data_IF_598642909059
#
_entry.id   IF_598642909059
#
_cell.length_a   1.000
_cell.length_b   1.000
_cell.length_c   1.000
_cell.angle_alpha   90.00
_cell.angle_beta   90.00
_cell.angle_gamma   90.00
#
_symmetry.space_group_name_H-M   'P 1'
#
loop_
_entity.id
_entity.type
_entity.pdbx_description
1 polymer ?
#
# COMPACT_ATOMS: atom_id res chain seq x y z
N UNK A 1 9.75 -4.71 -12.24
CA UNK A 1 11.19 -4.49 -12.34
C UNK A 1 11.69 -5.82 -13.28
N UNK A 2 11.54 -6.97 -12.04
CA UNK A 2 12.79 -8.17 -12.76
C UNK A 2 12.36 -8.97 -13.80
N UNK A 3 11.25 -9.03 -14.68
CA UNK A 3 10.38 -9.45 -15.29
C UNK A 3 11.24 -9.60 -16.64
N UNK A 4 11.09 -7.88 -16.91
CA UNK A 4 11.78 -7.00 -17.93
C UNK A 4 13.32 -7.13 -17.50
N UNK A 5 14.29 -6.52 -16.46
CA UNK A 5 16.03 -7.06 -16.28
C UNK A 5 16.38 -8.02 -16.41
N UNK A 6 15.74 -9.13 -16.03
CA UNK A 6 16.04 -10.52 -16.78
C UNK A 6 15.81 -10.95 -18.38
N UNK A 7 15.13 -10.41 -19.12
CA UNK A 7 14.92 -10.74 -20.40
C UNK A 7 13.88 -11.69 -20.05
N UNK A 8 13.22 -12.01 -19.09
CA UNK A 8 11.42 -12.90 -19.36
C UNK A 8 10.73 -11.90 -19.98
N UNK A 9 10.26 -11.38 -20.15
CA UNK A 9 9.60 -10.27 -20.84
C UNK A 9 10.63 -9.36 -21.76
N UNK A 10 10.44 -9.48 -22.92
CA UNK A 10 11.12 -8.39 -24.10
C UNK A 10 10.25 -7.73 -24.81
N UNK A 11 10.83 -6.45 -24.85
CA UNK A 11 9.74 -5.66 -25.68
C UNK A 11 10.85 -4.43 -26.56
N UNK A 12 10.95 -3.98 -27.74
CA UNK A 12 10.76 -3.05 -28.47
C UNK A 12 10.90 -1.54 -27.90
N UNK A 13 9.85 -1.71 -27.40
CA UNK A 13 8.86 -0.23 -26.91
C UNK A 13 9.30 0.38 -25.45
N UNK A 14 10.01 1.88 -25.74
CA UNK A 14 10.42 2.33 -24.23
C UNK A 14 9.79 1.81 -23.25
N UNK A 15 8.37 1.89 -22.92
CA UNK A 15 7.09 1.31 -21.99
C UNK A 15 7.16 -0.21 -22.34
N UNK A 16 7.07 -1.12 -21.02
CA UNK A 16 6.38 -2.49 -21.26
C UNK A 16 5.66 -2.61 -20.28
N UNK A 17 4.59 -3.27 -21.40
CA UNK A 17 2.75 -3.62 -20.30
C UNK A 17 3.27 -5.08 -20.05
N UNK A 18 2.43 -4.96 -18.70
CA UNK A 18 2.71 -6.50 -18.20
C UNK A 18 1.22 -6.56 -17.40
N UNK A 19 0.34 -7.63 -17.71
CA UNK A 19 -0.63 -7.82 -17.11
C UNK A 19 -0.67 -8.79 -15.91
N UNK A 20 -0.75 -8.74 -14.69
CA UNK A 20 -0.77 -9.34 -13.66
C UNK A 20 -2.10 -9.50 -12.79
N UNK A 21 -2.29 -11.34 -13.11
CA UNK A 21 -3.26 -11.72 -12.15
C UNK A 21 -3.28 -11.91 -11.00
N UNK A 22 -4.03 -11.10 -10.27
CA UNK A 22 -3.81 -11.60 -8.11
C UNK A 22 -4.99 -11.70 -7.92
N UNK A 23 -5.29 -12.09 -6.47
CA UNK A 23 -6.46 -12.48 -5.68
C UNK A 23 -7.30 -11.63 -5.57
N UNK A 24 -6.88 -9.70 -5.49
CA UNK A 24 -7.51 -8.84 -5.62
C UNK A 24 -8.68 -8.51 -7.02
N UNK A 25 -7.88 -9.12 -8.17
CA UNK A 25 -7.88 -8.58 -9.69
C UNK A 25 -6.95 -8.82 -10.67
N UNK A 26 -6.92 -8.10 -11.99
CA UNK A 26 -5.94 -7.95 -12.95
C UNK A 26 -5.75 -6.65 -11.87
N UNK A 27 -4.02 -6.64 -12.30
CA UNK A 27 -3.31 -5.73 -12.05
C UNK A 27 -2.40 -5.02 -13.86
N UNK A 28 -2.50 -4.16 -13.88
CA UNK A 28 -1.86 -3.23 -15.58
C UNK A 28 -0.80 -2.60 -14.65
N UNK A 29 0.52 -3.21 -14.81
CA UNK A 29 1.71 -2.72 -14.51
C UNK A 29 2.64 -2.33 -15.63
N UNK A 30 2.80 -0.85 -16.02
CA UNK A 30 4.39 -0.36 -16.82
C UNK A 30 5.30 -0.28 -16.71
N UNK A 31 6.12 -0.91 -17.03
CA UNK A 31 8.07 -0.77 -16.92
C UNK A 31 8.49 0.25 -17.81
N UNK A 32 8.69 1.70 -16.95
CA UNK A 32 9.31 2.80 -17.86
C UNK A 32 10.72 2.38 -18.10
N UNK A 33 11.31 2.69 -19.11
CA UNK A 33 12.63 2.26 -19.48
C UNK A 33 13.36 3.55 -19.90
N UNK A 34 14.58 3.55 -19.94
CA UNK A 34 15.25 4.78 -20.20
C UNK A 34 15.34 5.07 -22.11
N UNK A 35 14.89 5.70 -23.12
CA UNK A 35 15.30 6.19 -24.32
C UNK A 35 16.78 6.39 -24.42
N UNK A 36 17.67 5.27 -24.86
CA UNK A 36 18.81 5.24 -25.62
C UNK A 36 18.84 3.88 -26.18
N UNK A 37 19.99 4.29 -27.15
CA UNK A 37 19.82 2.93 -28.49
C UNK A 37 21.10 1.73 -28.21
N UNK A 38 20.69 1.17 -26.69
CA UNK A 38 21.49 0.80 -26.69
C UNK A 38 20.34 -0.24 -25.91
N UNK A 39 20.26 -2.41 -26.17
CA UNK A 39 19.26 -2.49 -26.14
C UNK A 39 19.22 -2.87 -24.04
N UNK A 40 18.68 -2.46 -23.76
CA UNK A 40 18.91 -1.94 -22.30
C UNK A 40 17.43 -2.36 -21.02
N UNK A 41 18.04 -3.35 -20.51
CA UNK A 41 17.53 -3.11 -18.85
C UNK A 41 17.28 -2.39 -18.13
N UNK A 42 17.58 -1.21 -18.30
CA UNK A 42 17.92 0.08 -17.64
C UNK A 42 16.63 0.58 -17.07
N UNK A 43 15.63 -0.13 -16.36
CA UNK A 43 14.37 0.07 -15.80
C UNK A 43 14.11 1.82 -14.88
N UNK A 44 13.90 2.84 -14.97
CA UNK A 44 13.58 4.17 -14.63
C UNK A 44 12.78 3.75 -13.45
N UNK A 45 11.60 3.11 -13.75
CA UNK A 45 10.34 3.15 -13.04
C UNK A 45 9.66 2.07 -13.56
N UNK A 46 8.13 2.01 -12.73
CA UNK A 46 7.05 1.40 -12.55
C UNK A 46 6.19 1.72 -12.10
N UNK A 47 5.29 1.77 -13.35
CA UNK A 47 3.70 2.14 -13.01
C UNK A 47 3.25 0.78 -12.50
N UNK A 48 1.44 1.20 -11.92
CA UNK A 48 0.54 0.44 -11.93
C UNK A 48 -0.52 0.68 -11.96
N UNK A 49 -1.87 0.61 -12.75
CA UNK A 49 -3.20 0.45 -12.36
C UNK A 49 -3.61 -0.55 -11.51
N UNK A 50 -3.91 -0.04 -10.28
CA UNK A 50 -4.84 -0.68 -9.61
C UNK A 50 -5.85 -1.43 -9.70
N UNK A 51 -6.78 -1.97 -8.68
CA UNK A 51 -8.05 -2.99 -8.73
C UNK A 51 -9.14 -1.16 -8.37
N UNK A 52 -10.48 -1.13 -8.51
CA UNK A 52 -11.40 -0.59 -7.81
C UNK A 52 -10.95 0.08 -6.74
N UNK A 53 -10.95 1.05 -6.60
CA UNK A 53 -10.66 1.54 -4.81
C UNK A 53 -11.24 2.21 -4.10
N UNK A 54 -11.81 2.14 -2.83
CA UNK A 54 -13.36 2.82 -2.68
C UNK A 54 -12.82 2.83 -0.91
N UNK A 55 -14.05 3.96 -0.31
CA UNK A 55 -14.22 4.30 0.83
C UNK A 55 -15.12 3.19 1.55
N UNK A 56 -14.99 2.72 2.56
CA UNK A 56 -16.50 2.49 3.49
C UNK A 56 -16.92 3.13 4.32
N UNK A 57 -16.04 3.60 4.85
CA UNK A 57 -16.28 4.71 6.38
C UNK A 57 -15.19 5.67 6.06
N UNK A 58 -15.63 7.22 6.92
CA UNK A 58 -14.95 8.40 6.45
C UNK A 58 -15.27 8.49 8.27
N UNK A 59 -14.48 9.05 8.85
CA UNK A 59 -14.36 10.11 10.35
C UNK A 59 -15.04 8.94 11.74
N UNK A 60 -15.02 7.74 10.89
CA UNK A 60 -15.29 6.27 12.33
C UNK A 60 -14.54 6.80 13.44
N UNK A 61 -15.27 6.02 14.34
CA UNK A 61 -14.72 6.31 15.71
C UNK A 61 -14.79 4.87 16.44
N UNK A 62 -13.91 4.28 17.01
CA UNK A 62 -13.71 2.82 17.89
C UNK A 62 -12.60 3.33 19.33
N UNK A 63 -12.96 2.63 20.27
CA UNK A 63 -12.44 2.34 21.34
C UNK A 63 -11.84 1.84 21.48
N UNK A 64 -10.14 2.13 21.67
CA UNK A 64 -9.40 0.98 21.39
C UNK A 64 -7.93 1.25 23.16
N UNK A 65 -7.66 0.02 23.84
CA UNK A 65 -7.39 -0.10 25.06
C UNK A 65 -7.93 1.02 25.91
N UNK A 66 -6.69 1.81 26.46
CA UNK A 66 -5.73 2.10 26.50
C UNK A 66 -4.86 2.29 25.54
N UNK A 67 -5.65 3.33 24.64
CA UNK A 67 -5.75 4.84 23.54
C UNK A 67 -6.59 5.72 23.50
N UNK A 68 -7.99 5.17 24.08
CA UNK A 68 -9.23 5.84 23.95
C UNK A 68 -10.02 5.68 22.90
N UNK A 69 -10.76 7.45 22.48
CA UNK A 69 -11.35 7.03 21.10
C UNK A 69 -10.99 7.16 19.95
N UNK A 70 -10.21 6.49 19.53
CA UNK A 70 -9.34 7.01 17.88
C UNK A 70 -10.62 6.91 16.46
N UNK A 71 -10.10 7.73 16.16
CA UNK A 71 -10.49 8.37 14.74
C UNK A 71 -9.88 7.45 13.65
N UNK A 72 -10.88 6.89 12.91
CA UNK A 72 -10.30 6.30 11.49
C UNK A 72 -10.91 6.60 10.16
N UNK A 73 -10.33 6.51 8.86
CA UNK A 73 -11.08 6.57 7.89
C UNK A 73 -10.34 4.96 7.34
N UNK A 74 -11.89 4.48 7.04
CA UNK A 74 -12.08 2.89 6.41
C UNK A 74 -11.79 2.67 4.86
N UNK A 75 -10.68 2.09 3.94
CA UNK A 75 -10.97 2.36 2.60
C UNK A 75 -10.39 1.28 2.48
N UNK A 76 -10.49 0.75 0.59
CA UNK A 76 -10.19 0.07 0.70
C UNK A 76 -8.84 -0.27 -0.54
N UNK A 77 -7.87 -0.54 -1.28
CA UNK A 77 -7.15 -0.15 -2.41
C UNK A 77 -6.60 -1.56 -2.68
N UNK A 78 -7.06 -2.47 -3.32
CA UNK A 78 -6.66 -4.04 -3.22
C UNK A 78 -6.41 -4.64 -2.23
N UNK A 79 -6.70 -4.18 -1.00
CA UNK A 79 -6.49 -4.63 0.15
C UNK A 79 -7.49 -3.58 1.44
N UNK A 80 -7.64 -3.56 2.34
CA UNK A 80 -9.08 -3.02 3.62
C UNK A 80 -7.83 -2.18 4.35
N UNK A 81 -7.80 -1.33 5.05
CA UNK A 81 -6.82 -0.35 5.84
C UNK A 81 -7.64 0.28 6.57
N UNK A 82 -7.10 0.48 8.25
CA UNK A 82 -7.73 1.35 8.97
C UNK A 82 -6.74 2.86 8.88
N UNK A 83 -7.14 4.02 8.01
CA UNK A 83 -6.25 5.41 8.32
C UNK A 83 -6.39 6.15 9.45
N UNK A 84 -5.42 6.09 10.48
CA UNK A 84 -5.42 7.20 11.40
C UNK A 84 -4.27 8.44 11.41
N UNK A 85 -4.94 9.11 11.78
CA UNK A 85 -3.67 10.25 12.17
C UNK A 85 -2.67 10.22 13.40
N UNK A 86 -1.78 10.23 13.16
CA UNK A 86 -0.87 10.07 13.69
C UNK A 86 -0.14 10.90 14.83
N UNK A 87 -0.68 11.99 14.69
CA UNK A 87 -0.51 13.39 15.73
C UNK A 87 -1.80 13.73 16.55
N UNK A 88 -2.44 13.05 16.14
CA UNK A 88 -3.84 12.62 17.05
C UNK A 88 -3.75 11.73 18.10
N UNK A 89 -3.08 10.56 17.77
CA UNK A 89 -2.25 9.31 18.43
C UNK A 89 -1.19 10.07 19.35
N UNK A 90 -0.48 11.21 19.47
CA UNK A 90 0.53 11.50 19.48
C UNK A 90 1.95 10.50 18.96
N UNK A 91 2.11 9.74 18.17
CA UNK A 91 2.86 8.97 17.35
C UNK A 91 4.00 9.50 16.43
N UNK A 92 5.30 9.55 16.51
CA UNK A 92 6.30 9.97 15.81
C UNK A 92 6.26 8.53 14.64
N UNK A 93 6.07 9.18 13.53
CA UNK A 93 6.46 8.37 12.10
C UNK A 93 7.91 8.33 11.75
N UNK A 94 8.35 7.81 12.92
CA UNK A 94 10.52 7.89 12.63
C UNK A 94 10.45 6.39 12.96
N UNK A 95 11.36 5.36 12.19
CA UNK A 95 12.46 4.71 12.49
C UNK A 95 12.13 4.43 14.23
N UNK A 96 13.02 5.29 14.74
CA UNK A 96 12.96 5.04 15.89
C UNK A 96 11.80 4.90 17.12
N UNK A 97 10.73 5.30 16.74
CA UNK A 97 9.71 4.42 17.14
C UNK A 97 8.80 3.51 16.67
N UNK A 98 9.43 2.64 15.91
CA UNK A 98 8.22 1.52 14.86
C UNK A 98 7.89 0.50 16.00
N UNK A 99 8.82 0.41 17.70
CA UNK A 99 7.93 -0.25 18.58
C UNK A 99 6.59 0.31 18.70
N UNK A 100 6.07 1.52 18.99
CA UNK A 100 4.81 2.28 19.35
C UNK A 100 3.90 2.22 18.42
N UNK A 101 4.69 2.33 16.89
CA UNK A 101 3.78 2.27 16.14
C UNK A 101 3.07 0.99 15.85
N UNK A 102 3.97 -0.22 16.02
CA UNK A 102 3.31 -1.85 15.98
C UNK A 102 2.42 -1.65 17.14
N UNK A 103 2.48 -1.54 18.16
CA UNK A 103 1.70 -1.70 19.60
C UNK A 103 0.17 -0.96 18.94
N UNK A 104 0.32 0.06 18.53
CA UNK A 104 -0.59 0.91 18.15
C UNK A 104 -1.61 0.36 17.07
N UNK A 105 -0.63 -0.05 16.21
CA UNK A 105 -1.35 -0.74 14.60
C UNK A 105 -2.20 -1.94 14.82
N UNK A 106 -1.42 -2.65 15.56
CA UNK A 106 -2.06 -3.95 16.33
C UNK A 106 -3.50 -4.04 17.07
N UNK A 107 -3.28 -2.69 17.78
CA UNK A 107 -4.42 -2.94 18.45
C UNK A 107 -5.56 -1.99 18.08
N UNK A 108 -5.68 -0.73 17.26
CA UNK A 108 -6.14 -0.33 16.41
C UNK A 108 -7.23 -1.32 15.33
N UNK A 109 -6.01 -2.01 14.59
CA UNK A 109 -6.61 -3.07 13.97
C UNK A 109 -7.42 -3.81 14.45
N UNK A 110 -6.92 -4.51 15.42
CA UNK A 110 -7.98 -5.51 16.42
C UNK A 110 -9.35 -5.19 16.52
N UNK A 111 -9.19 -3.95 17.33
CA UNK A 111 -10.79 -2.66 17.38
C UNK A 111 -11.38 -2.74 16.61
N UNK A 112 -10.70 -2.51 15.38
CA UNK A 112 -11.32 -1.90 14.39
C UNK A 112 -12.20 -3.22 13.57
N UNK A 113 -11.52 -4.09 13.45
CA UNK A 113 -11.97 -5.91 13.13
C UNK A 113 -13.28 -6.03 13.95
N UNK A 114 -12.82 -6.07 15.11
CA UNK A 114 -14.13 -6.21 15.72
C UNK A 114 -15.26 -5.24 15.98
N UNK A 115 -15.29 -4.33 14.98
CA UNK A 115 -16.64 -3.20 15.72
C UNK A 115 -17.17 -2.55 14.27
N UNK A 116 -16.10 -2.68 13.18
CA UNK A 116 -17.03 -2.28 11.61
C UNK A 116 -17.18 -3.89 10.33
N UNK A 117 -18.11 -3.68 10.04
CA UNK A 117 -18.24 -4.86 8.67
C UNK A 117 -17.63 -4.63 7.93
N UNK A 118 -16.44 -5.59 7.65
CA UNK A 118 -15.37 -5.65 6.48
C UNK A 118 -15.56 -6.32 4.99
N UNK A 119 -17.19 -5.73 4.90
CA UNK A 119 -17.57 -6.81 3.30
C UNK A 119 -16.71 -6.13 2.14
N UNK A 120 -16.39 -7.34 1.36
CA UNK A 120 -15.86 -6.85 -0.05
C UNK A 120 -17.12 -7.18 -0.75
N UNK A 121 -17.77 -5.91 -1.60
CA UNK A 121 -18.88 -6.37 -2.38
C UNK A 121 -19.13 -7.34 -3.45
N UNK A 122 -18.05 -7.57 -3.88
CA UNK A 122 -18.07 -8.77 -4.70
C UNK A 122 -17.17 -9.93 -4.54
N UNK A 123 -16.59 -10.13 -3.31
CA UNK A 123 -15.29 -11.11 -3.15
C UNK A 123 -14.79 -11.24 -1.71
N UNK A 124 -15.87 -12.24 -1.37
CA UNK A 124 -16.03 -12.69 0.06
C UNK A 124 -14.03 -13.22 0.27
N UNK A 125 -13.58 -13.61 0.02
CA UNK A 125 -11.87 -13.57 0.33
C UNK A 125 -11.43 -12.48 0.95
N UNK A 126 -11.83 -11.54 0.17
CA UNK A 126 -11.28 -10.02 0.70
C UNK A 126 -11.58 -9.27 1.61
N UNK A 127 -12.85 -10.07 2.38
CA UNK A 127 -13.86 -9.29 3.48
C UNK A 127 -12.65 -9.14 5.35
N UNK A 128 -11.47 -8.56 4.76
CA UNK A 128 -10.68 -8.68 6.05
C UNK A 128 -9.98 -7.20 6.37
N UNK A 129 -9.86 -7.33 7.65
CA UNK A 129 -8.57 -5.82 7.74
C UNK A 129 -6.95 -6.18 7.39
N UNK A 130 -6.77 -6.12 6.53
CA UNK A 130 -5.07 -6.12 5.86
C UNK A 130 -4.15 -6.05 7.39
N UNK A 131 -4.65 -4.01 7.33
CA UNK A 131 -3.56 -3.64 8.34
C UNK A 131 -4.22 -1.93 8.96
N UNK A 132 -3.37 -1.81 9.67
CA UNK A 132 -3.94 0.48 10.15
C UNK A 132 -2.87 0.88 9.36
N UNK A 133 -2.89 2.19 8.56
CA UNK A 133 -2.00 3.24 8.12
C UNK A 133 -1.87 4.57 9.10
N UNK A 134 -1.32 4.84 9.43
CA UNK A 134 -0.59 5.79 10.04
C UNK A 134 -0.14 6.90 9.53
N UNK A 135 -0.89 8.40 9.39
CA UNK A 135 -0.73 9.00 8.33
C UNK A 135 -0.58 10.28 9.44
N UNK A 136 0.12 11.41 8.35
CA UNK A 136 0.89 12.76 9.09
C UNK A 136 1.38 13.70 8.10
N UNK A 137 2.17 14.44 8.23
CA UNK A 137 3.14 15.46 7.45
C UNK A 137 4.45 14.86 7.03
N UNK A 138 4.50 14.93 5.67
CA UNK A 138 5.80 14.74 5.14
C UNK A 138 7.01 15.25 5.82
N UNK A 139 8.02 14.52 5.41
CA UNK A 139 9.27 15.08 5.82
C UNK A 139 9.71 16.00 4.77
N UNK A 140 10.12 16.23 3.09
CA UNK A 140 9.87 16.77 2.20
C UNK A 140 8.55 18.13 2.50
N UNK A 141 8.37 19.12 2.60
CA UNK A 141 7.36 19.76 2.29
C UNK A 141 6.70 19.96 0.90
N UNK A 142 7.56 19.55 -0.36
CA UNK A 142 7.11 18.89 -1.50
C UNK A 142 6.13 17.98 -1.95
N UNK A 143 6.03 16.81 -0.96
CA UNK A 143 5.25 15.99 -1.08
C UNK A 143 4.19 16.20 0.09
N UNK A 144 3.35 14.94 -0.47
CA UNK A 144 1.43 15.87 -0.23
C UNK A 144 1.93 15.00 1.98
N UNK A 145 1.97 13.85 1.89
CA UNK A 145 1.99 13.24 3.57
C UNK A 145 2.76 11.96 3.59
N UNK A 146 2.63 11.27 4.47
CA UNK A 146 3.63 10.04 5.10
C UNK A 146 2.70 8.82 5.52
N UNK A 147 2.86 7.84 4.77
CA UNK A 147 2.17 6.24 5.56
C UNK A 147 3.30 5.79 6.10
N UNK A 148 2.85 5.50 7.58
CA UNK A 148 3.48 3.86 8.09
C UNK A 148 2.35 2.75 8.10
N UNK A 149 1.87 2.19 6.90
CA UNK A 149 1.53 0.61 7.39
C UNK A 149 2.12 -0.18 8.20
N UNK A 150 0.81 -0.71 9.56
CA UNK A 150 1.32 -1.64 10.43
C UNK A 150 0.30 -2.81 9.43
N UNK A 151 1.01 -4.08 9.36
CA UNK A 151 -0.40 -5.21 8.67
C UNK A 151 0.56 -7.05 9.41
N UNK A 152 -0.43 -7.30 8.97
CA UNK A 152 -0.24 -9.08 9.29
C UNK A 152 0.14 -9.03 10.28
N UNK A 153 0.69 -9.55 11.56
CA UNK A 153 0.87 -9.42 12.86
C UNK A 153 2.16 -8.47 13.42
N UNK A 154 1.80 -7.30 12.97
CA UNK A 154 2.46 -6.42 13.35
C UNK A 154 3.61 -6.28 12.54
N UNK A 155 3.93 -6.96 11.19
CA UNK A 155 4.58 -6.30 10.21
C UNK A 155 4.69 -4.68 9.86
N UNK A 156 5.77 -4.13 9.71
CA UNK A 156 5.80 -2.50 9.00
C UNK A 156 6.76 -2.95 7.77
N UNK A 157 5.56 -1.73 6.74
CA UNK A 157 6.14 -1.80 5.72
C UNK A 157 6.99 -0.37 5.67
N UNK A 158 8.45 -0.83 4.74
CA UNK A 158 9.50 0.06 4.59
C UNK A 158 8.66 0.82 3.35
N UNK A 159 7.87 0.82 2.44
CA UNK A 159 7.73 1.42 1.43
C UNK A 159 6.27 2.26 2.09
N UNK A 160 5.84 3.72 1.36
CA UNK A 160 4.64 4.27 1.39
C UNK A 160 3.26 2.97 1.24
N UNK A 161 3.39 1.65 0.70
CA UNK A 161 2.27 0.88 0.94
C UNK A 161 1.52 1.08 -0.80
N UNK A 162 1.85 0.32 -1.53
CA UNK A 162 0.96 0.48 -2.97
C UNK A 162 -0.93 0.64 -3.16
N UNK A 163 -0.72 -0.35 -2.03
CA UNK A 163 -2.51 -0.60 -1.66
C UNK A 163 -3.13 0.48 -1.03
N UNK A 164 -2.26 0.75 -0.63
CA UNK A 164 -2.22 1.91 0.98
C UNK A 164 -2.21 3.04 -0.12
N UNK A 165 -1.73 3.90 -0.63
CA UNK A 165 -1.78 5.17 -1.66
C UNK A 165 -2.66 4.79 -2.30
N UNK A 166 -3.26 3.43 -3.01
CA UNK A 166 -4.78 3.47 -3.95
C UNK A 166 -5.68 3.89 -2.97
N UNK A 167 -6.04 3.48 -1.31
CA UNK A 167 -6.61 3.70 -0.74
C UNK A 167 -6.93 4.84 -0.48
N UNK A 168 -5.63 5.56 0.07
CA UNK A 168 -5.81 7.04 0.36
C UNK A 168 -6.15 7.93 -0.55
N UNK A 169 -5.65 8.12 -1.69
CA UNK A 169 -6.53 8.39 -2.81
C UNK A 169 -8.33 8.29 -2.98
N UNK A 170 -8.74 7.21 -2.91
CA UNK A 170 -10.11 7.32 -2.60
C UNK A 170 -10.53 7.73 -1.30
N UNK A 171 -9.92 8.20 -0.34
CA UNK A 171 -10.10 8.91 0.78
C UNK A 171 -10.17 10.34 0.31
N UNK A 172 -8.68 10.77 -0.21
CA UNK A 172 -8.69 12.52 -0.54
C UNK A 172 -9.95 12.40 -1.98
N UNK A 173 -10.33 11.78 -2.92
CA UNK A 173 -10.86 12.20 -3.62
C UNK A 173 -12.16 11.84 -2.88
N UNK A 174 -13.10 11.18 -2.27
CA UNK A 174 -13.99 11.71 -1.38
C UNK A 174 -14.31 12.69 -0.47
N UNK A 175 -13.24 13.13 0.21
CA UNK A 175 -13.16 14.00 0.80
C UNK A 175 -13.12 15.80 0.05
N UNK A 176 -12.77 15.41 -1.55
CA UNK A 176 -12.25 16.40 -2.20
C UNK A 176 -10.80 16.87 -2.24
N UNK A 177 -10.20 16.31 -1.42
CA UNK A 177 -8.82 17.21 -1.14
C UNK A 177 -7.47 16.17 -2.51
N UNK A 178 -8.18 15.35 -3.28
CA UNK A 178 -7.55 15.31 -4.70
C UNK A 178 -8.13 15.37 -6.03
N UNK A 179 -7.56 15.94 -6.42
CA UNK A 179 -8.27 16.71 -7.90
C UNK A 179 -8.16 15.47 -8.98
N UNK A 180 -8.92 15.18 -10.10
CA UNK A 180 -8.88 14.62 -11.32
C UNK A 180 -7.59 14.76 -11.92
N UNK A 181 -6.82 13.87 -12.25
CA UNK A 181 -5.43 14.20 -12.92
C UNK A 181 -4.60 14.80 -12.20
N UNK A 182 -4.42 14.71 -10.77
CA UNK A 182 -3.47 15.47 -9.92
C UNK A 182 -2.69 14.39 -9.37
N UNK A 183 -1.56 14.59 -9.14
CA UNK A 183 -0.91 13.25 -8.73
C UNK A 183 0.00 14.31 -7.69
N UNK A 184 0.30 13.07 -6.51
CA UNK A 184 0.63 13.07 -5.37
C UNK A 184 1.36 11.96 -4.44
N UNK A 185 2.57 12.99 -4.29
CA UNK A 185 3.81 11.86 -3.70
C UNK A 185 3.29 11.75 -1.94
N UNK A 186 3.70 10.20 -2.02
CA UNK A 186 3.59 9.72 -0.53
C UNK A 186 4.41 9.28 -0.19
N UNK A 187 5.16 9.89 1.17
CA UNK A 187 6.18 9.10 1.58
C UNK A 187 6.42 7.68 2.64
N UNK A 188 7.29 7.05 3.21
CA UNK A 188 7.12 6.09 3.90
C UNK A 188 7.81 6.48 5.38
N UNK A 189 7.91 5.51 6.46
CA UNK A 189 8.87 5.75 7.49
C UNK A 189 10.38 5.89 6.91
N UNK A 190 10.64 5.58 5.87
CA UNK A 190 12.20 5.57 5.73
C UNK A 190 12.37 6.77 4.23
N UNK A 191 11.49 7.71 4.67
CA UNK A 191 11.78 8.76 3.48
C UNK A 191 11.57 7.95 1.75
N UNK A 192 11.30 7.23 1.37
CA UNK A 192 11.04 6.10 0.09
C UNK A 192 9.68 6.90 -0.16
N UNK A 193 9.15 6.96 -1.60
CA UNK A 193 8.17 7.70 -1.83
C UNK A 193 7.05 6.71 -3.30
N UNK A 194 6.19 7.20 -3.06
CA UNK A 194 5.14 6.56 -4.10
C UNK A 194 4.95 7.80 -4.87
N UNK A 195 3.83 7.81 -5.81
CA UNK A 195 3.65 8.86 -6.27
C UNK A 195 2.20 8.08 -6.66
N UNK A 196 1.22 8.81 -6.52
CA UNK A 196 -0.56 8.35 -6.84
C UNK A 196 -1.64 9.60 -7.83
N UNK A 197 -2.26 8.81 -8.46
CA UNK A 197 -2.97 9.76 -8.96
C UNK A 197 -4.24 9.00 -9.41
N UNK A 198 -5.60 9.59 -9.49
CA UNK A 198 -7.15 9.13 -9.82
C UNK A 198 -6.82 9.32 -11.38
N UNK A 199 -6.90 8.24 -12.51
CA UNK A 199 -6.81 8.32 -13.69
C UNK A 199 -8.62 7.89 -14.33
N UNK A 200 -9.07 7.50 -13.16
CA UNK A 200 -10.62 7.16 -13.83
C UNK A 200 -11.57 6.72 -12.35
N UNK A 201 -13.28 7.05 -13.04
CA UNK A 201 -14.15 6.56 -11.73
C UNK A 201 -14.43 5.40 -11.98
N UNK A 202 -14.66 4.49 -10.97
CA UNK A 202 -15.74 3.15 -11.35
C UNK A 202 -16.78 2.95 -9.86
N UNK A 203 -17.22 1.88 -9.91
CA UNK A 203 -17.83 1.23 -8.68
C UNK A 203 -17.30 -0.24 -8.58
N UNK A 204 -17.87 -0.23 -7.21
CA UNK A 204 -17.31 -1.48 -6.58
C UNK A 204 -18.73 -2.03 -6.17
N UNK A 205 -19.60 -3.19 -6.69
CA UNK A 205 -20.82 -3.49 -6.08
C UNK A 205 -21.25 -2.21 -6.38
N UNK A 206 -22.26 -1.37 -4.98
CA UNK A 206 -22.95 -0.23 -5.03
C UNK A 206 -22.11 0.71 -4.42
N UNK A 207 -20.35 0.44 -4.31
CA UNK A 207 -19.87 2.12 -4.00
C UNK A 207 -19.26 2.25 -4.75
N UNK A 208 -18.94 4.06 -4.54
CA UNK A 208 -18.61 4.92 -5.35
C UNK A 208 -16.87 4.06 -5.88
N UNK A 209 -16.03 4.02 -6.61
CA UNK A 209 -14.93 3.88 -6.60
C UNK A 209 -13.82 4.95 -7.46
N UNK A 210 -12.65 4.98 -6.89
CA UNK A 210 -11.71 5.28 -8.04
C UNK A 210 -10.68 4.41 -8.62
N UNK A 211 -10.16 4.58 -9.84
CA UNK A 211 -8.90 3.64 -10.69
C UNK A 211 -7.53 4.26 -10.18
N UNK A 212 -6.98 4.34 -9.39
CA UNK A 212 -5.76 4.73 -9.24
C UNK A 212 -4.56 4.11 -10.13
N UNK A 213 -3.46 5.54 -10.33
CA UNK A 213 -2.27 4.71 -11.11
C UNK A 213 -1.27 4.68 -10.11
N UNK A 214 -0.08 4.24 -9.50
CA UNK A 214 0.66 4.24 -8.40
C UNK A 214 1.95 4.12 -9.19
N UNK A 215 2.66 4.69 -8.60
CA UNK A 215 3.99 4.67 -9.58
C UNK A 215 5.38 4.71 -8.26
N UNK A 216 6.81 3.57 -8.83
CA UNK A 216 7.76 3.74 -7.74
C UNK A 216 8.77 2.63 -8.59
N UNK A 217 9.68 2.86 -7.91
CA UNK A 217 11.05 2.04 -8.23
C UNK A 217 11.30 1.08 -7.26
N UNK A 218 12.06 -0.51 -7.90
CA UNK A 218 12.63 -1.34 -7.29
C UNK A 218 13.83 -2.06 -8.25
N UNK A 219 14.53 -2.10 -7.52
CA UNK A 219 15.70 -2.81 -7.30
C UNK A 219 16.59 -4.50 -6.96
N UNK A 220 16.69 -5.20 -7.99
CA UNK A 220 17.25 -6.33 -7.58
C UNK A 220 18.15 -6.28 -6.63
N UNK A 221 18.34 -6.67 -5.10
CA UNK A 221 19.04 -7.11 -4.56
C UNK A 221 19.68 -8.13 -4.58
N UNK A 222 19.33 -9.77 -4.96
CA UNK A 222 19.88 -10.15 -4.90
C UNK A 222 19.22 -11.43 -6.03
N UNK A 223 20.01 -12.40 -6.13
CA UNK A 223 19.43 -13.86 -6.40
C UNK A 223 19.93 -15.22 -5.43
N UNK A 224 18.37 -15.70 -4.46
CA UNK A 224 19.30 -16.58 -3.92
C UNK A 224 18.53 -17.52 -4.49
N UNK A 225 19.00 -19.20 -3.89
CA UNK A 225 19.07 -21.04 -3.72
C UNK A 225 18.52 -21.06 -2.68
N UNK A 226 17.68 -20.91 -2.16
CA UNK A 226 17.48 -21.91 -0.71
C UNK A 226 17.69 -23.22 -0.38
N UNK A 227 18.09 -24.41 0.46
CA UNK A 227 18.41 -24.92 0.40
C UNK A 227 18.08 -25.89 2.21
N UNK A 228 17.15 -26.57 1.99
CA UNK A 228 16.20 -27.59 3.12
C UNK A 228 16.33 -28.83 3.35
N UNK A 229 17.12 -29.09 4.26
CA UNK A 229 17.28 -30.84 4.73
C UNK A 229 16.27 -31.14 5.41
N UNK A 230 15.69 -32.24 5.16
CA UNK A 230 14.53 -32.97 6.01
C UNK A 230 14.74 -33.46 7.13
N UNK A 231 16.21 -33.45 7.67
CA UNK A 231 16.25 -33.05 9.19
C UNK A 231 16.71 -32.26 9.84
N UNK A 232 16.77 -30.73 9.23
CA UNK A 232 16.60 -29.70 10.28
C UNK A 232 15.13 -29.50 10.77
N UNK A 233 15.01 -29.60 12.53
CA UNK A 233 14.46 -29.32 13.09
C UNK A 233 13.58 -27.99 12.77
N UNK A 234 14.51 -27.25 12.42
CA UNK A 234 14.39 -25.54 12.10
C UNK A 234 14.03 -24.95 10.88
N UNK A 235 13.81 -26.54 9.62
CA UNK A 235 13.59 -26.32 8.34
C UNK A 235 12.15 -25.31 8.16
N UNK A 236 11.31 -25.05 8.66
CA UNK A 236 10.06 -24.43 8.79
C UNK A 236 9.94 -22.80 9.04
N UNK A 237 11.56 -22.18 10.05
CA UNK A 237 11.75 -21.27 10.45
C UNK A 237 11.43 -21.48 11.95
N UNK A 238 11.34 -20.00 12.39
CA UNK A 238 10.69 -19.61 13.55
C UNK A 238 10.88 -18.03 14.07
N UNK A 239 9.50 -17.82 14.51
CA UNK A 239 9.62 -16.41 14.86
C UNK A 239 9.44 -15.84 16.09
N UNK A 240 10.41 -14.30 16.52
CA UNK A 240 10.39 -13.97 17.66
C UNK A 240 10.76 -12.71 17.63
N UNK A 241 9.55 -11.97 18.52
CA UNK A 241 9.23 -10.46 18.51
C UNK A 241 8.94 -9.85 20.10
#
# INVERSE_FOLDING_TARGET
TVAVQIGWITSDQPDVGINIDTPAGLIKATVHRANDNDIGTNVISVSFVNVPSFVVALDGQVIVEGLGTVHYDLAFGGAYYAFVDADELGVRMQPDNQAQLIDYGRRIKHAVSNSAEINHPEHEDLSFLYGTIFTGDPQDPKHHSRNVCVFADGEVDRSPTGTGVSARAAILTAKNELQPNETITIESILGTCFDVEVIDRSTCGHLSAVIPRVRGNAYITGRHDFLFDPLDKLMNGFYLR
#
